data_IF_514750095830
#
_entry.id   IF_514750095830
#
_cell.length_a   1.000
_cell.length_b   1.000
_cell.length_c   1.000
_cell.angle_alpha   90.00
_cell.angle_beta   90.00
_cell.angle_gamma   90.00
#
_symmetry.space_group_name_H-M   'P 1'
#
loop_
_entity.id
_entity.type
_entity.pdbx_description
1 polymer ?
#
# COMPACT_ATOMS: atom_id res chain seq x y z
N UNK A 1 13.67 10.11 18.14
CA UNK A 1 12.46 9.65 17.99
C UNK A 1 11.50 8.91 16.90
N UNK A 2 11.14 8.32 16.74
CA UNK A 2 10.60 7.69 15.52
C UNK A 2 9.35 8.46 15.92
N UNK A 3 8.42 9.41 15.01
CA UNK A 3 7.34 10.18 15.25
C UNK A 3 6.23 9.16 15.79
N UNK A 4 5.07 9.40 16.50
CA UNK A 4 4.46 8.68 16.59
C UNK A 4 3.20 8.67 16.17
N UNK A 5 2.27 8.43 15.26
CA UNK A 5 0.75 8.29 14.74
C UNK A 5 -0.06 7.92 16.02
N UNK A 6 -0.96 8.53 15.69
CA UNK A 6 -2.33 8.06 16.78
C UNK A 6 -3.32 7.56 15.60
N UNK A 7 -4.03 6.78 15.46
CA UNK A 7 -5.12 6.11 14.91
C UNK A 7 -6.19 6.59 15.90
N UNK A 8 -7.14 7.12 15.23
CA UNK A 8 -8.98 6.93 15.53
C UNK A 8 -9.18 6.38 15.44
N UNK A 9 -10.01 4.97 15.68
CA UNK A 9 -11.18 4.39 15.22
C UNK A 9 -12.28 4.92 15.52
N UNK A 10 -13.03 5.30 13.95
CA UNK A 10 -14.46 5.66 14.38
C UNK A 10 -15.14 4.39 13.13
N UNK A 11 -16.25 4.02 14.43
CA UNK A 11 -16.91 2.91 13.87
C UNK A 11 -18.19 3.62 13.36
N UNK A 12 -18.66 2.67 12.04
CA UNK A 12 -19.50 3.51 11.70
C UNK A 12 -20.47 1.71 11.16
N UNK A 13 -21.79 1.65 11.14
CA UNK A 13 -22.18 0.70 10.85
C UNK A 13 -21.66 -0.84 10.13
N UNK A 14 -20.67 -0.69 9.34
CA UNK A 14 -20.34 -1.57 8.64
C UNK A 14 -18.84 -1.86 7.72
N UNK A 15 -18.54 -0.52 8.61
CA UNK A 15 -16.85 0.10 8.35
C UNK A 15 -16.64 0.57 9.07
N UNK A 16 -15.36 0.42 9.41
CA UNK A 16 -14.03 0.98 10.55
C UNK A 16 -13.33 2.20 9.80
N UNK A 17 -13.47 3.29 10.00
CA UNK A 17 -12.74 4.52 9.56
C UNK A 17 -11.16 4.80 10.49
N UNK A 18 -10.54 4.71 9.82
CA UNK A 18 -9.12 5.17 10.45
C UNK A 18 -8.48 6.69 9.99
N UNK A 19 -8.06 7.59 11.65
CA UNK A 19 -8.05 8.70 11.01
C UNK A 19 -6.11 8.48 11.79
N UNK A 20 -5.30 8.66 10.51
CA UNK A 20 -3.38 8.85 11.23
C UNK A 20 -3.55 9.61 10.96
N UNK A 21 -2.72 9.90 12.60
CA UNK A 21 -2.38 10.83 12.59
C UNK A 21 -1.07 11.21 12.83
N UNK A 22 -0.63 12.39 12.26
CA UNK A 22 1.21 12.90 12.57
C UNK A 22 1.61 13.62 13.69
N UNK A 23 2.54 13.39 14.44
CA UNK A 23 3.03 14.02 15.72
C UNK A 23 3.58 15.79 15.86
N UNK A 24 3.53 16.02 14.41
CA UNK A 24 4.22 17.11 14.21
C UNK A 24 3.05 18.09 13.24
N UNK A 25 2.48 18.29 13.58
CA UNK A 25 1.61 19.99 12.46
C UNK A 25 0.91 19.25 11.24
N UNK A 26 1.14 18.36 11.11
CA UNK A 26 1.00 17.64 10.10
C UNK A 26 -1.06 17.18 9.52
N UNK A 27 -1.85 17.31 8.34
CA UNK A 27 -2.77 17.19 8.48
C UNK A 27 -2.93 15.31 8.74
N UNK A 28 -4.20 14.95 9.59
CA UNK A 28 -4.07 13.52 9.37
C UNK A 28 -5.23 12.96 8.24
N UNK A 29 -4.42 11.88 7.84
CA UNK A 29 -5.04 11.57 6.51
C UNK A 29 -6.18 10.17 7.13
N UNK A 30 -7.39 10.47 6.72
CA UNK A 30 -8.81 9.28 6.99
C UNK A 30 -8.68 8.09 6.04
N UNK A 31 -8.48 7.25 6.70
CA UNK A 31 -8.78 5.94 5.86
C UNK A 31 -9.83 5.03 6.11
N UNK A 32 -10.82 4.67 5.24
CA UNK A 32 -11.94 4.11 5.13
C UNK A 32 -11.29 2.69 4.80
N UNK A 33 -11.98 1.41 5.59
CA UNK A 33 -11.93 0.18 5.39
C UNK A 33 -12.92 -0.54 6.00
N UNK A 34 -13.25 -1.96 5.22
CA UNK A 34 -13.82 -3.16 6.32
C UNK A 34 -12.85 -3.72 7.09
N UNK A 35 -13.29 -4.76 7.46
CA UNK A 35 -12.86 -5.62 8.42
C UNK A 35 -11.98 -6.55 7.72
N UNK A 36 -12.44 -6.89 6.35
CA UNK A 36 -11.81 -7.71 5.20
C UNK A 36 -10.71 -7.18 4.18
N UNK A 37 -10.33 -6.21 4.97
CA UNK A 37 -9.47 -5.11 3.94
C UNK A 37 -8.05 -5.56 5.24
N UNK A 38 -8.33 -6.12 6.74
CA UNK A 38 -7.55 -5.27 7.77
C UNK A 38 -6.31 -6.71 7.62
N UNK A 39 -5.15 -6.28 6.57
CA UNK A 39 -4.46 -7.47 6.55
C UNK A 39 -2.85 -6.84 7.34
N UNK A 40 -3.28 -6.55 8.20
CA UNK A 40 -1.76 -5.68 9.16
C UNK A 40 -0.94 -4.53 8.09
N UNK A 41 -1.61 -4.36 7.28
CA UNK A 41 -0.86 -2.94 6.26
C UNK A 41 -0.48 -1.83 7.27
N UNK A 42 -1.27 -1.45 8.20
CA UNK A 42 -1.70 -0.70 8.95
C UNK A 42 0.01 -0.16 9.74
N UNK A 43 0.09 -1.34 10.32
CA UNK A 43 1.61 -0.81 10.91
C UNK A 43 2.83 -0.64 9.62
N UNK A 44 2.91 -0.96 8.55
CA UNK A 44 3.24 -0.81 7.79
C UNK A 44 3.52 0.91 7.32
N UNK A 45 2.46 1.06 7.63
CA UNK A 45 1.59 2.07 6.77
C UNK A 45 2.03 3.69 7.46
N UNK A 46 2.60 2.94 8.81
CA UNK A 46 2.38 3.55 9.69
C UNK A 46 4.27 4.48 10.10
N UNK A 47 4.86 3.45 9.54
CA UNK A 47 6.50 3.44 9.60
C UNK A 47 7.13 3.75 8.19
N UNK A 48 6.56 4.09 7.38
CA UNK A 48 7.31 3.64 6.39
C UNK A 48 7.22 4.95 5.98
N UNK A 49 6.64 6.15 5.53
CA UNK A 49 6.73 8.13 6.00
C UNK A 49 7.99 8.02 7.18
N UNK A 50 8.41 6.97 7.94
CA UNK A 50 9.64 7.45 8.77
C UNK A 50 11.03 7.05 8.08
N UNK A 51 10.61 5.93 7.81
CA UNK A 51 11.93 5.09 6.49
C UNK A 51 11.92 6.12 5.44
N UNK A 52 11.42 6.86 4.55
CA UNK A 52 11.38 7.49 3.93
C UNK A 52 11.97 8.61 3.77
N UNK A 53 11.91 9.25 5.30
CA UNK A 53 12.14 10.54 5.43
C UNK A 53 13.90 10.47 6.03
N UNK A 54 14.10 9.28 6.56
CA UNK A 54 15.55 9.05 7.07
C UNK A 54 16.08 8.55 5.96
N UNK A 55 15.58 7.99 4.72
CA UNK A 55 16.53 7.73 3.59
C UNK A 55 16.55 8.93 2.68
N UNK A 56 15.61 9.60 2.56
CA UNK A 56 15.26 10.95 1.20
C UNK A 56 14.88 11.86 2.26
N UNK A 57 15.84 13.01 2.79
CA UNK A 57 14.96 13.93 3.84
C UNK A 57 14.68 14.99 3.17
N UNK A 58 15.41 14.97 1.83
CA UNK A 58 14.94 16.43 1.52
C UNK A 58 14.29 16.26 -0.27
N UNK A 59 13.47 14.84 0.06
CA UNK A 59 12.94 14.76 -1.12
C UNK A 59 11.25 14.32 -1.24
N UNK A 60 10.58 15.30 -1.74
CA UNK A 60 9.32 14.94 -2.36
C UNK A 60 8.68 14.04 -3.40
N UNK A 61 8.21 13.26 -3.85
CA UNK A 61 8.19 12.34 -4.83
C UNK A 61 7.07 13.12 -5.62
N UNK A 62 7.17 12.75 -6.91
CA UNK A 62 6.15 13.18 -7.89
C UNK A 62 4.70 12.22 -7.58
N UNK A 63 5.00 11.43 -8.28
CA UNK A 63 4.22 10.33 -7.82
C UNK A 63 4.37 8.59 -6.98
N UNK A 64 3.82 8.55 -6.09
CA UNK A 64 3.98 7.02 -5.28
C UNK A 64 2.64 5.96 -6.11
N UNK A 65 3.29 4.71 -6.47
CA UNK A 65 2.50 3.95 -6.54
C UNK A 65 1.94 3.06 -5.20
N UNK A 66 0.65 2.30 -5.21
CA UNK A 66 1.10 1.36 -3.48
C UNK A 66 0.24 0.05 -4.47
N UNK A 67 1.22 -1.09 -4.71
CA UNK A 67 0.71 -2.04 -5.06
C UNK A 67 0.95 -3.16 -3.89
N UNK A 68 -0.68 -3.85 -4.67
CA UNK A 68 -1.23 -4.63 -3.34
C UNK A 68 -2.30 -3.55 -2.35
N UNK A 69 -2.52 -2.40 -2.80
CA UNK A 69 -2.91 -1.16 -1.79
C UNK A 69 -3.49 -1.85 -0.89
N UNK A 70 -5.11 -2.85 -1.20
CA UNK A 70 -6.22 -3.36 0.13
C UNK A 70 -6.41 -1.44 0.42
N UNK A 71 -6.63 -1.10 1.58
CA UNK A 71 -7.59 0.56 2.13
C UNK A 71 -6.32 1.49 1.34
N UNK A 72 -5.10 1.50 1.17
CA UNK A 72 -4.31 2.31 0.87
C UNK A 72 -3.75 2.89 2.10
N UNK A 73 -3.38 2.25 2.65
CA UNK A 73 -2.81 2.52 4.32
C UNK A 73 -1.04 3.25 4.11
N UNK A 74 -0.35 2.96 3.18
CA UNK A 74 0.38 3.09 2.82
C UNK A 74 0.37 4.43 2.07
N UNK A 75 0.09 4.16 0.85
CA UNK A 75 0.16 5.44 0.40
C UNK A 75 -0.86 6.35 0.74
N UNK A 76 -1.34 6.88 1.80
CA UNK A 76 -2.12 7.46 2.37
C UNK A 76 -1.82 8.08 3.40
N UNK A 77 -0.68 7.53 4.15
CA UNK A 77 0.46 8.00 4.92
C UNK A 77 1.22 8.94 4.40
N UNK A 78 1.77 8.39 3.34
CA UNK A 78 2.79 8.72 2.63
C UNK A 78 2.65 10.48 2.26
N UNK A 79 1.00 10.51 1.88
CA UNK A 79 0.56 11.54 1.34
C UNK A 79 0.33 12.18 2.41
N UNK A 80 -0.27 12.06 3.13
CA UNK A 80 -0.43 12.79 4.85
C UNK A 80 0.84 13.35 5.37
N UNK A 81 1.75 13.07 5.22
CA UNK A 81 3.42 13.35 5.29
C UNK A 81 3.71 14.16 4.21
N UNK A 82 3.49 14.46 3.31
CA UNK A 82 3.34 15.39 2.28
C UNK A 82 4.82 15.20 1.55
N UNK A 83 5.18 13.76 1.75
CA UNK A 83 6.30 13.08 1.12
C UNK A 83 5.91 12.50 -0.76
N UNK A 84 4.70 12.84 -1.00
CA UNK A 84 4.48 12.88 -2.67
C UNK A 84 3.37 13.27 -3.11
N UNK A 85 3.31 14.07 -4.24
CA UNK A 85 2.43 15.20 -4.74
C UNK A 85 0.72 14.50 -5.14
N UNK A 86 1.14 13.45 -5.51
CA UNK A 86 -0.14 11.92 -6.15
C UNK A 86 0.12 10.54 -5.95
N UNK A 87 -1.06 10.06 -5.25
CA UNK A 87 -1.31 8.41 -5.58
C UNK A 87 -1.61 7.71 -6.74
N UNK A 88 -1.28 6.82 -6.99
CA UNK A 88 -1.86 5.70 -7.37
C UNK A 88 -1.85 4.48 -7.35
N UNK A 89 -2.88 3.71 -6.58
CA UNK A 89 -3.32 2.44 -6.28
C UNK A 89 -3.35 1.63 -7.65
N UNK A 90 -2.93 -0.01 -6.97
CA UNK A 90 -3.60 -1.39 -7.48
C UNK A 90 -3.96 -2.27 -6.62
N UNK A 91 -5.15 -2.86 -6.92
CA UNK A 91 -5.26 -4.64 -6.10
C UNK A 91 -6.18 -4.95 -7.31
N UNK A 92 -6.34 -6.11 -6.57
CA UNK A 92 -7.16 -7.47 -7.45
C UNK A 92 -8.63 -6.95 -7.14
N UNK A 93 -8.49 -6.73 -5.92
CA UNK A 93 -10.48 -6.82 -5.03
C UNK A 93 -11.20 -5.36 -5.26
N UNK A 94 -11.69 -5.58 -5.64
CA UNK A 94 -12.77 -4.38 -5.99
C UNK A 94 -13.00 -3.75 -4.47
N UNK A 95 -13.57 -4.42 -3.62
CA UNK A 95 -13.54 -3.29 -2.23
C UNK A 95 -12.63 -2.45 -1.58
N UNK A 96 -11.66 -3.27 -2.22
CA UNK A 96 -10.13 -2.48 -2.34
C UNK A 96 -10.47 -0.85 -2.36
N UNK A 97 -10.70 -0.86 -3.70
CA UNK A 97 -10.57 0.25 -4.71
C UNK A 97 -11.74 1.16 -3.98
N UNK A 98 -13.11 0.49 -3.75
CA UNK A 98 -13.92 1.48 -2.85
C UNK A 98 -13.34 1.69 -1.86
N UNK A 99 -12.75 1.39 -0.96
CA UNK A 99 -12.16 1.96 0.07
C UNK A 99 -11.02 3.22 -0.36
N UNK A 100 -10.35 3.01 -1.59
CA UNK A 100 -9.65 3.99 -1.94
C UNK A 100 -10.67 5.01 -2.24
N UNK A 101 -11.59 5.19 -3.05
CA UNK A 101 -12.05 6.36 -3.27
C UNK A 101 -12.83 7.05 -2.07
N UNK A 102 -12.99 6.06 -1.64
CA UNK A 102 -13.79 6.38 -0.19
C UNK A 102 -12.86 7.50 0.85
N UNK A 103 -11.86 7.09 0.80
CA UNK A 103 -10.52 7.67 1.50
C UNK A 103 -10.17 8.93 0.57
N UNK A 104 -9.99 8.90 -0.77
CA UNK A 104 -9.59 9.96 -1.41
C UNK A 104 -10.89 11.17 -1.23
N UNK A 105 -12.19 11.00 -1.36
CA UNK A 105 -13.22 11.51 -0.98
C UNK A 105 -12.80 12.31 0.51
N UNK A 106 -12.92 11.54 1.57
CA UNK A 106 -12.69 11.96 3.13
C UNK A 106 -11.68 13.01 3.46
N UNK A 107 -10.27 12.78 2.20
CA UNK A 107 -9.32 13.86 2.46
C UNK A 107 -9.81 14.94 1.63
N UNK A 108 -10.22 14.97 0.91
CA UNK A 108 -10.24 16.14 -0.77
C UNK A 108 -8.94 15.87 -1.79
N UNK A 109 -8.71 14.68 -1.70
CA UNK A 109 -7.47 13.95 -2.56
C UNK A 109 -8.50 13.84 -4.20
N UNK A 110 -9.11 13.76 -4.27
CA UNK A 110 -10.24 12.81 -5.14
C UNK A 110 -8.82 13.08 -6.37
N UNK A 111 -8.61 14.03 -7.03
CA UNK A 111 -7.70 14.92 -8.29
C UNK A 111 -6.59 14.67 -8.16
N UNK A 112 -5.82 13.83 -6.79
CA UNK A 112 -4.76 13.19 -6.99
C UNK A 112 -4.63 12.36 -6.65
N UNK A 113 -5.51 11.03 -6.96
CA UNK A 113 -5.51 10.07 -6.18
C UNK A 113 -6.06 8.96 -7.80
N UNK A 114 -5.55 8.12 -8.22
CA UNK A 114 -5.65 7.67 -9.30
C UNK A 114 -5.31 6.14 -8.69
N UNK A 115 -6.74 4.86 -9.11
CA UNK A 115 -6.51 3.06 -8.93
C UNK A 115 -7.31 2.78 -10.20
N UNK A 116 -6.61 1.45 -10.35
CA UNK A 116 -6.63 0.32 -11.34
C UNK A 116 -7.43 -0.76 -10.35
N UNK A 117 -8.25 -1.15 -10.85
CA UNK A 117 -8.77 -2.96 -10.78
C UNK A 117 -8.10 -3.78 -10.94
N UNK A 118 -6.83 -4.23 -11.17
CA UNK A 118 -6.15 -5.11 -11.65
C UNK A 118 -4.71 -6.21 -10.83
N UNK A 119 -4.83 -6.85 -11.24
CA UNK A 119 -3.71 -8.14 -10.61
C UNK A 119 -2.16 -8.19 -11.80
N UNK A 120 -2.59 -8.38 -12.71
CA UNK A 120 -1.62 -8.22 -13.78
C UNK A 120 -0.33 -6.38 -13.61
N UNK A 121 0.42 -6.22 -13.30
CA UNK A 121 1.00 -5.03 -13.51
C UNK A 121 1.24 -4.68 -14.90
N UNK A 122 1.44 -5.91 -16.14
CA UNK A 122 1.57 -5.36 -17.30
C UNK A 122 0.57 -4.91 -17.81
N UNK A 123 -0.46 -4.64 -16.85
CA UNK A 123 -1.94 -3.90 -18.11
C UNK A 123 -2.03 -2.63 -17.17
N UNK A 124 -1.23 -1.86 -16.31
CA UNK A 124 -0.91 -0.68 -15.78
C UNK A 124 -0.74 0.00 -17.53
N UNK A 125 -1.14 1.13 -17.61
CA UNK A 125 -1.19 2.15 -18.89
C UNK A 125 -0.04 2.62 -18.89
N UNK A 126 0.16 3.00 -20.09
CA UNK A 126 1.62 2.68 -20.35
C UNK A 126 2.17 4.17 -20.00
N UNK A 127 1.41 5.51 -19.89
CA UNK A 127 1.62 6.66 -19.37
C UNK A 127 1.97 6.59 -17.71
N UNK A 128 1.56 5.80 -16.65
CA UNK A 128 1.60 5.83 -15.75
C UNK A 128 2.98 5.69 -15.29
N UNK A 129 3.71 7.02 -14.80
CA UNK A 129 5.34 6.70 -14.22
C UNK A 129 5.48 7.04 -12.67
N UNK A 130 6.43 6.18 -12.46
CA UNK A 130 6.30 6.59 -10.46
C UNK A 130 7.72 6.76 -10.10
N UNK A 131 8.14 7.46 -9.31
CA UNK A 131 9.34 7.74 -8.61
C UNK A 131 9.68 7.33 -7.34
N UNK A 132 7.97 6.81 -6.98
CA UNK A 132 8.24 5.91 -5.38
C UNK A 132 7.55 5.04 -5.56
N UNK A 133 7.68 3.55 -5.79
CA UNK A 133 6.89 2.61 -5.21
C UNK A 133 6.66 1.80 -4.05
N UNK A 134 5.64 1.66 -3.22
CA UNK A 134 5.46 0.74 -2.37
C UNK A 134 4.56 0.04 -2.35
N UNK A 135 4.62 -1.20 -0.97
CA UNK A 135 3.59 -2.32 -0.90
C UNK A 135 3.84 -2.75 0.18
N UNK A 136 2.64 -3.73 0.49
CA UNK A 136 2.98 -5.15 1.76
C UNK A 136 2.03 -5.93 0.76
N UNK A 137 2.70 -6.44 -0.04
CA UNK A 137 1.95 -7.73 -0.56
C UNK A 137 2.06 -9.10 0.20
N UNK A 138 1.45 -9.85 -0.36
CA UNK A 138 1.16 -11.25 0.52
C UNK A 138 2.36 -11.84 1.03
N UNK A 139 2.61 -12.46 1.98
CA UNK A 139 3.93 -13.03 2.01
C UNK A 139 4.10 -14.27 2.60
N UNK A 140 3.46 -15.00 1.87
CA UNK A 140 3.13 -16.42 1.92
C UNK A 140 2.92 -16.98 0.35
N UNK A 141 4.10 -18.14 0.14
CA UNK A 141 4.19 -18.52 -1.34
C UNK A 141 3.48 -19.72 -1.27
N UNK A 142 3.06 -20.39 -0.31
CA UNK A 142 1.89 -21.41 -0.21
C UNK A 142 1.05 -21.25 0.97
N UNK A 143 -0.03 -22.02 1.29
CA UNK A 143 -1.31 -22.44 2.33
C UNK A 143 -0.92 -22.77 3.58
N UNK A 144 0.41 -23.64 3.31
CA UNK A 144 1.39 -24.48 4.36
C UNK A 144 1.88 -23.55 5.10
N UNK A 145 2.03 -22.63 4.82
CA UNK A 145 2.82 -21.49 5.19
C UNK A 145 1.94 -20.42 6.60
N UNK A 146 0.87 -20.80 6.30
CA UNK A 146 -0.18 -20.05 7.36
C UNK A 146 -0.25 -21.09 8.57
N UNK A 147 -0.11 -20.80 9.93
CA UNK A 147 -0.84 -21.81 11.33
C UNK A 147 -2.47 -22.00 10.75
N UNK A 148 -2.91 -20.55 10.67
CA UNK A 148 -4.31 -21.11 10.91
C UNK A 148 -5.06 -20.63 9.68
N UNK A 149 -5.63 -21.54 8.63
CA UNK A 149 -6.60 -21.05 7.63
C UNK A 149 -7.81 -20.34 7.93
N UNK A 150 -7.83 -19.36 7.01
CA UNK A 150 -8.69 -18.62 6.89
C UNK A 150 -9.19 -18.34 5.86
N UNK A 151 -9.60 -19.42 4.88
CA UNK A 151 -9.69 -19.11 3.32
C UNK A 151 -10.66 -17.92 2.85
N UNK A 152 -11.66 -17.18 3.64
CA UNK A 152 -12.33 -16.13 3.24
C UNK A 152 -11.86 -15.05 2.98
N UNK A 153 -10.64 -15.14 4.37
CA UNK A 153 -9.82 -13.28 4.04
C UNK A 153 -8.20 -14.11 4.38
N UNK A 154 -7.89 -14.36 5.37
CA UNK A 154 -6.28 -14.30 5.68
C UNK A 154 -5.37 -15.38 4.22
N UNK A 155 -6.09 -16.29 3.66
CA UNK A 155 -5.87 -16.86 2.73
C UNK A 155 -5.52 -16.20 1.68
N UNK A 156 -6.56 -15.37 1.35
CA UNK A 156 -6.55 -14.75 0.20
C UNK A 156 -5.78 -13.22 0.47
N UNK A 157 -5.34 -12.89 1.33
CA UNK A 157 -4.61 -11.32 1.60
C UNK A 157 -3.16 -11.61 1.98
N UNK A 158 -3.17 -12.95 2.69
CA UNK A 158 -1.62 -13.12 2.70
C UNK A 158 -1.04 -14.15 1.62
N UNK A 159 -1.73 -14.75 0.71
CA UNK A 159 -1.17 -15.85 -0.09
C UNK A 159 -0.68 -15.16 -1.51
N UNK A 160 0.47 -15.59 -1.73
CA UNK A 160 0.64 -15.42 -3.74
C UNK A 160 1.45 -16.64 -3.80
N UNK A 161 0.35 -17.49 -4.05
CA UNK A 161 0.67 -18.79 -4.41
C UNK A 161 1.86 -19.00 -5.59
N UNK A 162 2.96 -19.55 -5.50
CA UNK A 162 4.16 -19.79 -6.22
C UNK A 162 4.62 -18.34 -6.46
N UNK A 163 4.54 -17.42 -5.88
CA UNK A 163 4.86 -15.83 -6.20
C UNK A 163 5.11 -15.27 -7.52
N UNK A 164 3.76 -15.83 -8.06
CA UNK A 164 3.30 -15.75 -9.13
C UNK A 164 2.14 -13.67 -9.39
N UNK A 165 2.15 -13.19 -8.36
CA UNK A 165 2.37 -11.62 -8.21
C UNK A 165 3.07 -10.73 -7.96
N UNK A 166 4.46 -11.45 -7.16
CA UNK A 166 5.63 -10.83 -7.24
C UNK A 166 6.50 -11.18 -8.14
N UNK A 167 6.71 -11.96 -8.85
CA UNK A 167 7.37 -12.37 -10.12
C UNK A 167 6.23 -11.54 -11.66
N UNK A 168 5.59 -11.44 -11.49
CA UNK A 168 4.60 -10.51 -12.43
C UNK A 168 5.00 -9.22 -12.58
N UNK A 169 4.74 -8.60 -10.99
CA UNK A 169 5.22 -7.11 -10.31
C UNK A 169 6.78 -7.26 -10.96
N UNK A 170 7.36 -7.73 -10.97
CA UNK A 170 8.94 -7.64 -10.82
C UNK A 170 9.71 -7.63 -12.07
N UNK A 171 8.69 -8.59 -13.21
CA UNK A 171 8.75 -8.36 -14.47
C UNK A 171 8.54 -7.14 -15.39
N UNK A 172 7.29 -6.58 -14.89
CA UNK A 172 6.47 -5.75 -15.66
C UNK A 172 7.05 -4.24 -14.82
N UNK A 173 6.95 -3.73 -13.80
CA UNK A 173 7.34 -2.71 -12.59
C UNK A 173 8.03 -1.49 -13.27
N UNK A 174 9.31 -2.02 -13.95
CA UNK A 174 10.04 -1.47 -14.44
C UNK A 174 9.86 -0.28 -15.89
N UNK A 175 8.56 -0.80 -16.26
CA UNK A 175 8.07 -0.11 -17.44
C UNK A 175 7.69 1.39 -16.58
N UNK A 176 7.38 1.46 -15.61
CA UNK A 176 6.99 2.56 -14.85
C UNK A 176 7.55 3.15 -13.65
N UNK A 177 8.82 2.38 -13.62
CA UNK A 177 9.31 3.21 -12.24
C UNK A 177 10.28 4.69 -13.81
N UNK A 178 10.86 5.76 -12.85
CA UNK A 178 11.33 6.33 -13.54
C UNK A 178 12.89 6.31 -13.17
N UNK A 179 13.73 6.93 -14.11
CA UNK A 179 15.01 6.58 -14.26
C UNK A 179 15.97 6.98 -12.58
N UNK A 180 15.34 7.67 -11.64
CA UNK A 180 15.51 7.75 -10.38
C UNK A 180 14.27 7.45 -9.22
N UNK A 181 13.86 6.92 -9.44
CA UNK A 181 12.56 6.04 -8.99
C UNK A 181 13.10 4.86 -8.10
N UNK A 182 12.46 4.97 -6.90
CA UNK A 182 12.62 3.77 -6.23
C UNK A 182 11.53 2.68 -5.77
N UNK A 183 11.95 1.80 -4.91
CA UNK A 183 10.89 0.76 -4.47
C UNK A 183 11.27 0.07 -3.24
N UNK A 184 10.12 0.37 -1.98
CA UNK A 184 9.78 0.12 -1.11
C UNK A 184 9.13 -0.72 -0.97
N UNK A 185 8.95 -2.14 -0.75
CA UNK A 185 8.48 -3.42 -0.53
C UNK A 185 8.35 -3.80 1.06
N UNK A 186 7.39 -3.96 2.15
CA UNK A 186 7.70 -4.92 3.46
C UNK A 186 7.31 -6.56 3.04
N UNK A 187 8.67 -7.09 3.03
CA UNK A 187 8.27 -8.65 3.07
C UNK A 187 9.06 -9.39 4.22
N UNK A 188 8.44 -10.29 4.15
CA UNK A 188 8.63 -11.45 5.65
C UNK A 188 10.05 -12.08 5.56
N UNK A 189 10.83 -11.80 5.97
CA UNK A 189 12.53 -12.26 6.27
C UNK A 189 12.70 -13.72 6.49
N UNK A 190 11.59 -14.65 6.83
CA UNK A 190 11.23 -15.97 7.18
C UNK A 190 10.54 -17.22 6.29
N UNK A 191 9.77 -16.09 5.20
CA UNK A 191 9.20 -16.79 3.86
C UNK A 191 9.52 -16.33 3.38
N UNK A 192 10.32 -15.48 2.79
CA UNK A 192 10.28 -15.02 1.26
C UNK A 192 12.10 -14.61 1.34
N UNK A 193 12.26 -14.70 0.00
CA UNK A 193 14.07 -14.12 -0.19
C UNK A 193 13.91 -13.24 -1.22
N UNK A 194 15.29 -12.35 -1.86
CA UNK A 194 14.97 -11.59 -3.55
C UNK A 194 14.84 -13.30 -4.25
N UNK A 195 15.49 -14.32 -3.78
CA UNK A 195 15.24 -15.58 -4.94
C UNK A 195 14.56 -15.89 -5.25
N UNK A 196 13.36 -15.87 -4.58
CA UNK A 196 12.28 -16.71 -4.72
C UNK A 196 11.51 -15.97 -6.08
N UNK A 197 11.78 -14.87 -6.09
CA UNK A 197 11.04 -13.83 -6.84
C UNK A 197 11.82 -13.64 -8.16
N UNK A 198 12.57 -14.19 -8.70
CA UNK A 198 13.43 -14.51 -10.02
C UNK A 198 12.75 -15.16 -10.71
#
# INVERSE_FOLDING_TARGET
HLPHYKYCIQTHTKETMYDIFLTVGETPAKVAYTKNLDGGGTWFGQELPSIIKDRYPDRVFEKCHEWCCGPGFSGYAIMANNLTKSLCFNDKFPPALDAIEESAKLNGWEDRVTYYLLEDIALLPDHEQFDLIVGNPPHFGSFEQLEVPDPENRDRLCTDLDWNSHRNFFTHIKNHLTPDGVILLNEHMDWSSADDFK
#
